data_IF_053043725472
#
_entry.id   IF_053043725472
#
_cell.length_a   1.000
_cell.length_b   1.000
_cell.length_c   1.000
_cell.angle_alpha   90.00
_cell.angle_beta   90.00
_cell.angle_gamma   90.00
#
_symmetry.space_group_name_H-M   'P 1'
#
loop_
_entity.id
_entity.type
_entity.pdbx_description
1 polymer ?
#
# COMPACT_ATOMS: atom_id res chain seq x y z
N UNK A 1 -19.46 36.96 -17.70
CA UNK A 1 -19.69 36.00 -16.32
C UNK A 1 -18.59 35.01 -16.46
N UNK A 2 -17.18 34.71 -16.02
CA UNK A 2 -16.30 34.64 -15.55
C UNK A 2 -16.57 33.57 -14.05
N UNK A 3 -15.99 32.27 -14.92
CA UNK A 3 -15.91 31.32 -13.36
C UNK A 3 -14.90 31.41 -13.23
N UNK A 4 -14.39 31.41 -11.57
CA UNK A 4 -12.69 31.60 -10.87
C UNK A 4 -12.21 30.37 -11.26
N UNK A 5 -10.78 30.13 -11.35
CA UNK A 5 -9.96 29.71 -11.64
C UNK A 5 -10.17 28.33 -10.36
N UNK A 6 -10.03 26.85 -10.74
CA UNK A 6 -10.01 25.60 -9.92
C UNK A 6 -8.75 26.05 -9.43
N UNK A 7 -8.49 26.79 -8.23
CA UNK A 7 -7.32 26.51 -7.66
C UNK A 7 -7.41 25.09 -6.77
N UNK A 8 -7.11 23.51 -7.39
CA UNK A 8 -6.96 22.84 -6.78
C UNK A 8 -5.57 22.05 -6.54
N UNK A 9 -5.25 21.96 -5.22
CA UNK A 9 -3.86 21.88 -4.54
C UNK A 9 -3.05 23.15 -4.25
N UNK A 10 -3.09 23.61 -2.90
CA UNK A 10 -2.30 24.41 -2.15
C UNK A 10 -2.91 24.39 -0.79
N UNK A 11 -3.21 23.35 0.01
CA UNK A 11 -3.56 23.17 1.39
C UNK A 11 -3.67 21.92 1.85
N UNK A 12 -2.78 20.87 2.05
CA UNK A 12 -2.25 19.77 2.82
C UNK A 12 -0.80 19.87 3.29
N UNK A 13 0.26 20.49 3.04
CA UNK A 13 1.05 20.47 3.98
C UNK A 13 0.46 19.96 5.09
N UNK A 14 -0.02 18.50 5.17
CA UNK A 14 0.06 18.58 6.90
C UNK A 14 1.43 18.33 7.45
N UNK A 15 1.76 19.65 8.00
CA UNK A 15 3.18 19.17 8.95
C UNK A 15 2.85 18.49 9.65
N UNK A 16 3.41 17.30 9.58
CA UNK A 16 3.35 15.91 10.11
C UNK A 16 4.50 16.36 11.37
N UNK A 17 3.65 17.13 12.89
CA UNK A 17 4.22 17.56 13.65
C UNK A 17 4.59 15.79 14.66
N UNK A 18 6.49 15.43 14.52
CA UNK A 18 6.94 14.48 14.62
C UNK A 18 7.08 14.57 16.27
N UNK A 19 6.55 15.47 17.20
CA UNK A 19 6.51 15.20 18.87
C UNK A 19 5.43 14.01 18.84
N UNK A 20 5.93 12.80 19.55
CA UNK A 20 4.98 11.76 20.16
C UNK A 20 4.50 12.12 21.54
N UNK A 21 3.07 12.82 21.40
CA UNK A 21 2.91 13.96 23.09
C UNK A 21 2.44 12.43 23.74
N UNK A 22 3.01 12.71 25.12
CA UNK A 22 2.93 11.46 25.98
C UNK A 22 1.55 11.13 26.16
N UNK A 23 0.50 11.84 26.06
CA UNK A 23 -0.82 11.77 26.31
C UNK A 23 -1.78 10.34 25.18
N UNK A 24 -0.67 10.87 24.13
CA UNK A 24 -1.70 9.43 23.06
C UNK A 24 -0.85 7.97 23.73
N UNK A 25 0.24 7.79 23.99
CA UNK A 25 0.84 6.58 24.15
C UNK A 25 -0.10 5.77 25.43
N UNK A 26 -0.07 6.60 26.49
CA UNK A 26 -1.38 6.65 27.66
C UNK A 26 -3.18 5.88 27.29
N UNK A 27 -3.45 6.88 26.48
CA UNK A 27 -4.69 6.09 25.49
C UNK A 27 -4.71 4.55 24.90
N UNK A 28 -3.18 4.10 24.12
CA UNK A 28 -3.11 3.37 23.48
C UNK A 28 -2.88 2.18 24.83
N UNK A 29 -2.43 2.31 25.88
CA UNK A 29 -2.25 1.27 27.27
C UNK A 29 -3.53 0.55 27.71
N UNK A 30 -4.39 1.53 27.32
CA UNK A 30 -5.74 1.45 27.66
C UNK A 30 -6.37 0.69 26.84
N UNK A 31 -6.26 0.42 25.48
CA UNK A 31 -7.12 0.09 24.02
C UNK A 31 -6.51 -1.94 23.97
N UNK A 32 -4.53 -1.58 24.22
CA UNK A 32 -4.06 -2.76 24.34
C UNK A 32 -4.16 -3.97 24.96
N UNK A 33 -4.71 -5.01 24.82
CA UNK A 33 -4.41 -6.26 25.95
C UNK A 33 -3.55 -6.14 26.35
N UNK A 34 -3.17 -6.35 27.76
CA UNK A 34 -1.58 -6.23 28.96
C UNK A 34 -0.32 -7.20 27.86
N UNK A 35 -1.25 -8.32 27.91
CA UNK A 35 -0.17 -9.11 26.78
C UNK A 35 0.17 -8.68 25.72
N UNK A 36 0.42 -7.89 25.45
CA UNK A 36 0.81 -7.02 24.50
C UNK A 36 1.38 -6.01 24.03
N UNK A 37 1.15 -5.72 25.70
CA UNK A 37 2.56 -4.31 25.91
C UNK A 37 3.81 -4.43 25.37
N UNK A 38 4.02 -5.24 25.94
CA UNK A 38 5.82 -5.54 25.32
C UNK A 38 6.04 -5.09 24.07
N UNK A 39 5.19 -5.05 23.14
CA UNK A 39 5.35 -4.64 21.46
C UNK A 39 4.91 -3.48 21.51
N UNK A 40 4.50 -2.81 22.11
CA UNK A 40 4.37 -1.12 22.24
C UNK A 40 5.28 -0.29 21.67
N UNK A 41 6.06 -0.34 21.50
CA UNK A 41 7.79 0.06 21.17
C UNK A 41 8.04 -0.08 19.86
N UNK A 42 7.06 -1.29 19.05
CA UNK A 42 7.10 -1.10 17.74
C UNK A 42 5.63 -0.76 16.84
N UNK A 43 5.05 0.55 17.64
CA UNK A 43 4.73 1.15 16.89
C UNK A 43 4.86 2.41 16.60
N UNK A 44 5.67 3.31 17.51
CA UNK A 44 6.72 4.21 16.75
C UNK A 44 7.05 4.01 15.70
N UNK A 45 6.16 5.41 14.86
CA UNK A 45 7.00 5.15 12.88
C UNK A 45 8.50 5.29 13.05
N UNK A 46 9.20 6.06 13.82
CA UNK A 46 10.90 5.95 13.95
C UNK A 46 11.38 4.89 14.57
N UNK A 47 10.74 3.56 14.76
CA UNK A 47 10.85 2.60 15.31
C UNK A 47 10.58 1.51 14.06
N UNK A 48 9.17 1.85 13.57
CA UNK A 48 8.62 0.46 12.61
C UNK A 48 9.59 0.88 10.95
N UNK A 49 10.05 2.20 11.01
CA UNK A 49 10.78 2.62 9.64
C UNK A 49 12.64 1.95 9.86
N UNK A 50 12.69 1.24 11.00
CA UNK A 50 13.68 0.21 10.63
C UNK A 50 13.63 -1.22 10.45
N UNK A 51 14.59 -1.38 9.82
CA UNK A 51 14.52 -2.47 9.54
C UNK A 51 15.18 -3.39 10.19
N UNK A 52 14.63 -4.78 10.67
CA UNK A 52 15.02 -5.45 11.35
C UNK A 52 16.71 -5.77 10.95
N UNK A 53 17.87 -6.46 11.72
CA UNK A 53 19.26 -6.59 11.52
C UNK A 53 19.00 -7.41 10.46
N UNK A 54 20.18 -7.52 9.47
CA UNK A 54 20.16 -8.51 8.45
C UNK A 54 20.87 -9.77 8.60
N UNK A 55 19.64 -10.77 9.18
CA UNK A 55 20.40 -12.54 9.19
C UNK A 55 21.08 -13.33 8.40
N UNK A 56 22.19 -13.60 8.64
CA UNK A 56 23.46 -14.63 7.99
C UNK A 56 21.88 -15.59 6.95
N UNK A 57 20.73 -16.09 6.89
CA UNK A 57 19.94 -16.88 6.46
C UNK A 57 18.85 -16.25 5.90
N UNK A 58 19.07 -14.71 5.32
CA UNK A 58 18.09 -14.04 3.94
C UNK A 58 18.70 -14.74 2.64
N UNK A 59 17.58 -15.68 1.98
CA UNK A 59 17.80 -16.18 1.05
C UNK A 59 17.79 -14.98 -0.50
N UNK A 60 18.83 -14.80 -0.89
CA UNK A 60 19.10 -13.23 -1.84
C UNK A 60 18.55 -14.40 -3.11
N UNK A 61 16.99 -13.54 -3.53
CA UNK A 61 16.77 -13.95 -4.86
C UNK A 61 17.15 -13.33 -5.85
N UNK A 62 18.28 -13.71 -6.89
CA UNK A 62 19.27 -13.64 -7.98
C UNK A 62 18.27 -12.89 -9.29
N UNK A 63 17.72 -11.87 -9.54
CA UNK A 63 17.40 -11.36 -10.50
C UNK A 63 18.04 -11.87 -11.78
N UNK A 64 17.61 -12.62 -12.60
CA UNK A 64 17.66 -12.58 -13.87
C UNK A 64 17.55 -12.27 -15.01
N UNK A 65 18.25 -11.50 -15.92
CA UNK A 65 18.10 -10.96 -16.84
C UNK A 65 17.55 -9.30 -16.88
N UNK A 66 17.79 -8.82 -17.80
CA UNK A 66 17.13 -7.48 -18.15
C UNK A 66 16.62 -7.77 -18.78
N UNK A 67 14.43 -7.27 -18.87
CA UNK A 67 13.66 -7.53 -20.08
C UNK A 67 14.46 -6.37 -20.76
N UNK A 68 14.38 -6.93 -22.46
CA UNK A 68 14.75 -5.94 -23.45
C UNK A 68 13.61 -4.91 -23.51
N UNK A 69 13.98 -3.47 -23.95
CA UNK A 69 13.21 -2.27 -23.51
C UNK A 69 12.09 -2.47 -23.50
N UNK A 70 12.08 -3.23 -24.99
CA UNK A 70 10.39 -2.97 -25.74
C UNK A 70 9.85 -4.31 -24.95
N UNK A 71 9.87 -5.05 -24.21
CA UNK A 71 9.25 -5.71 -23.14
C UNK A 71 8.62 -5.36 -21.76
N UNK A 72 9.70 -4.52 -21.54
CA UNK A 72 8.81 -3.66 -20.73
C UNK A 72 7.79 -2.43 -21.06
N UNK A 73 8.22 -2.10 -21.78
CA UNK A 73 6.95 -1.30 -22.84
C UNK A 73 5.69 -1.79 -22.88
N UNK A 74 5.89 -3.32 -23.56
CA UNK A 74 4.43 -3.77 -23.44
C UNK A 74 4.18 -4.42 -22.19
N UNK A 75 4.86 -4.89 -21.22
CA UNK A 75 4.21 -4.65 -19.85
C UNK A 75 3.92 -3.83 -19.28
N UNK A 76 4.62 -2.60 -19.13
CA UNK A 76 3.92 -1.86 -18.71
C UNK A 76 2.09 -1.04 -19.74
N UNK A 77 2.13 -1.13 -20.88
CA UNK A 77 0.78 -1.02 -21.45
C UNK A 77 0.04 -2.50 -20.89
N UNK A 78 0.14 -3.21 -20.64
CA UNK A 78 -0.73 -4.11 -20.64
C UNK A 78 -1.44 -3.68 -19.06
N UNK A 79 -0.57 -3.62 -18.16
CA UNK A 79 -0.35 -3.16 -17.13
C UNK A 79 -1.75 -1.92 -16.55
N UNK A 80 -1.18 -0.87 -17.99
CA UNK A 80 -2.59 0.26 -17.46
C UNK A 80 -3.94 -0.45 -18.46
N UNK A 81 -3.74 -1.10 -19.46
CA UNK A 81 -5.28 -1.40 -20.05
C UNK A 81 -5.92 -2.47 -18.94
N UNK A 82 -5.12 -3.26 -17.99
CA UNK A 82 -6.01 -3.81 -16.61
C UNK A 82 -6.36 -3.36 -15.89
N UNK A 83 -5.41 -2.30 -15.54
CA UNK A 83 -5.35 -1.39 -14.25
C UNK A 83 -6.75 -0.55 -14.86
N UNK A 84 -6.64 0.26 -16.03
CA UNK A 84 -8.09 1.49 -16.59
C UNK A 84 -9.07 0.76 -17.07
N UNK A 85 -8.86 -0.37 -17.69
CA UNK A 85 -10.33 -0.55 -18.51
C UNK A 85 -11.29 -1.36 -17.12
N UNK A 86 -12.46 -1.01 -17.62
CA UNK A 86 -13.74 -1.14 -16.88
C UNK A 86 -13.65 -3.20 -16.83
N UNK A 87 -12.85 -3.40 -17.16
CA UNK A 87 -12.63 -5.20 -16.53
C UNK A 87 -12.65 -5.56 -15.55
N UNK A 88 -12.05 -4.76 -14.54
CA UNK A 88 -12.03 -4.74 -12.87
C UNK A 88 -13.30 -3.65 -12.00
N UNK A 89 -14.39 -3.66 -13.08
CA UNK A 89 -15.26 -2.99 -12.43
C UNK A 89 -16.26 -3.61 -10.94
N UNK A 90 -16.53 -2.87 -9.96
CA UNK A 90 -17.19 -3.46 -9.11
C UNK A 90 -17.96 -4.42 -9.35
N UNK A 91 -17.98 -5.49 -8.21
CA UNK A 91 -19.08 -6.26 -8.57
C UNK A 91 -20.90 -5.64 -8.13
N UNK A 92 -21.38 -6.13 -9.08
CA UNK A 92 -22.64 -5.49 -9.26
C UNK A 92 -23.98 -6.86 -8.82
N UNK A 93 -24.20 -6.87 -7.44
CA UNK A 93 -25.27 -8.39 -7.25
C UNK A 93 -26.71 -8.21 -7.91
N UNK A 94 -27.16 -6.92 -8.81
CA UNK A 94 -28.18 -7.18 -9.39
C UNK A 94 -27.44 -8.08 -10.49
N UNK A 95 -26.38 -8.02 -11.77
CA UNK A 95 -26.40 -8.70 -12.78
C UNK A 95 -25.92 -10.34 -12.21
N UNK A 96 -26.01 -11.17 -13.37
CA UNK A 96 -26.01 -12.42 -13.09
C UNK A 96 -23.94 -13.13 -13.03
N UNK A 97 -23.89 -14.13 -12.18
CA UNK A 97 -22.54 -14.32 -11.72
C UNK A 97 -22.43 -15.32 -12.45
N UNK A 98 -21.48 -16.12 -13.41
CA UNK A 98 -20.72 -16.95 -14.39
C UNK A 98 -19.73 -17.45 -13.63
N UNK A 99 -19.43 -19.02 -13.16
CA UNK A 99 -18.17 -19.38 -13.08
C UNK A 99 -17.83 -20.13 -14.50
N UNK A 100 -16.87 -19.78 -14.78
CA UNK A 100 -15.97 -20.75 -15.57
C UNK A 100 -14.76 -21.30 -14.98
N UNK A 101 -14.80 -23.03 -15.34
CA UNK A 101 -13.91 -23.08 -14.55
C UNK A 101 -12.39 -23.94 -15.79
N UNK A 102 -11.95 -23.37 -15.88
CA UNK A 102 -10.32 -23.83 -16.70
C UNK A 102 -10.36 -25.24 -15.84
N UNK A 103 -9.63 -26.03 -17.20
CA UNK A 103 -9.48 -27.42 -16.77
C UNK A 103 -7.85 -27.50 -17.56
N UNK A 104 -6.92 -26.81 -17.34
CA UNK A 104 -5.71 -26.88 -18.44
C UNK A 104 -4.83 -28.06 -17.60
N UNK A 105 -4.35 -28.35 -18.09
CA UNK A 105 -2.90 -29.53 -17.91
C UNK A 105 -1.54 -29.13 -17.21
#
# INVERSE_FOLDING_TARGET
>A
MDLPPLSFHASLEEQWDEEEEPDKIEAVLNLVPPAYHQYLDVFPKVKAEKLPPHHACYHHIKLKGSLPSEALIQVQILKEAFTTAPILSHFNPSLPTILHTDTSE
#
